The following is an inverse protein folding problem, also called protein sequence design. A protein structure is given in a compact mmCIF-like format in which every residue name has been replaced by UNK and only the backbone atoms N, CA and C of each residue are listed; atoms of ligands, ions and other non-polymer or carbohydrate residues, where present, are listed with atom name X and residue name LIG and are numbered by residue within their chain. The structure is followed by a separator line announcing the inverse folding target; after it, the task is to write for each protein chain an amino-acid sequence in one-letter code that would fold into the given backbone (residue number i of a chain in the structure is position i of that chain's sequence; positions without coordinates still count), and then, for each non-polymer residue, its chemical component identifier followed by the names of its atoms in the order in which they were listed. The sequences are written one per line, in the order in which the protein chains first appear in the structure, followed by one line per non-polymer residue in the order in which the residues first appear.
data_IF_404201780835
#
_entry.id   IF_404201780835
#
_cell.length_a   1.000
_cell.length_b   1.000
_cell.length_c   1.000
_cell.angle_alpha   90.00
_cell.angle_beta   90.00
_cell.angle_gamma   90.00
#
_symmetry.space_group_name_H-M   'P 1'
#
loop_
_entity.id
_entity.type
_entity.pdbx_description
1 polymer ?
#
# COMPACT_ATOMS: atom_id res chain seq x y z
N UNK A 1 25.59 1.53 -21.68
CA UNK A 1 25.70 1.10 -20.22
C UNK A 1 24.81 2.25 -19.69
N UNK A 2 23.83 2.67 -18.89
CA UNK A 2 23.30 3.97 -17.96
C UNK A 2 23.22 5.10 -19.07
N UNK A 3 21.69 4.97 -19.79
CA UNK A 3 20.43 6.17 -19.48
C UNK A 3 18.96 5.80 -20.02
N UNK A 4 18.41 4.53 -20.43
CA UNK A 4 17.65 3.99 -20.89
C UNK A 4 16.33 3.52 -19.86
N UNK A 5 16.26 4.23 -18.43
CA UNK A 5 15.08 3.48 -17.75
C UNK A 5 14.06 5.21 -16.99
N UNK A 6 14.30 6.07 -17.70
CA UNK A 6 13.08 7.26 -17.01
C UNK A 6 12.43 7.81 -18.21
N UNK A 7 11.95 6.69 -18.89
CA UNK A 7 11.23 7.47 -19.72
C UNK A 7 9.97 6.30 -20.27
N UNK A 8 9.06 5.32 -19.13
CA UNK A 8 8.08 4.88 -19.76
C UNK A 8 6.95 4.71 -18.69
N UNK A 9 6.57 5.69 -18.34
CA UNK A 9 5.34 5.79 -17.15
C UNK A 9 4.19 6.69 -17.74
N UNK A 10 4.19 7.00 -18.71
CA UNK A 10 3.78 8.04 -19.58
C UNK A 10 2.48 7.56 -21.04
N UNK A 11 1.65 6.99 -20.96
CA UNK A 11 1.18 6.66 -22.06
C UNK A 11 -0.08 5.81 -21.20
N UNK A 12 -1.04 5.78 -20.84
CA UNK A 12 -2.48 5.26 -21.07
C UNK A 12 -3.78 6.01 -20.68
N UNK A 13 -3.97 7.40 -21.37
CA UNK A 13 -4.94 7.78 -21.05
C UNK A 13 -6.55 7.08 -21.64
N UNK A 14 -7.14 7.05 -20.63
CA UNK A 14 -8.81 6.14 -21.25
C UNK A 14 -9.69 6.44 -21.83
N UNK A 15 -9.68 5.51 -22.99
CA UNK A 15 -10.85 6.06 -23.73
C UNK A 15 -12.25 5.56 -23.32
N UNK A 16 -13.30 6.27 -23.53
CA UNK A 16 -14.52 6.06 -23.08
C UNK A 16 -15.07 5.14 -24.33
N UNK A 17 -16.09 4.02 -24.03
CA UNK A 17 -17.00 4.19 -24.29
C UNK A 17 -17.67 3.23 -23.65
N UNK A 18 -18.58 3.42 -23.50
CA UNK A 18 -20.48 2.81 -22.72
C UNK A 18 -21.03 1.99 -23.49
N UNK A 19 -21.41 1.12 -22.83
CA UNK A 19 -22.47 0.15 -23.28
C UNK A 19 -23.17 -0.07 -22.51
N UNK A 20 -24.17 0.42 -22.14
CA UNK A 20 -25.47 -0.50 -21.31
C UNK A 20 -26.52 -1.49 -21.52
N UNK A 21 -26.53 -2.31 -20.92
CA UNK A 21 -27.54 -3.02 -21.09
C UNK A 21 -27.82 -4.01 -19.34
N UNK A 22 -28.17 -3.26 -18.54
CA UNK A 22 -29.94 -3.68 -17.95
C UNK A 22 -29.86 -4.78 -17.56
N UNK A 23 -31.00 -5.43 -16.88
CA UNK A 23 -30.95 -5.43 -15.75
C UNK A 23 -30.89 -6.96 -15.40
N UNK A 24 -30.93 -7.42 -13.48
CA UNK A 24 -32.07 -6.84 -12.26
C UNK A 24 -31.33 -6.82 -10.93
N UNK A 25 -31.69 -6.11 -10.43
CA UNK A 25 -32.63 -5.75 -9.04
C UNK A 25 -33.13 -7.05 -8.64
N UNK A 26 -33.10 -6.52 -6.96
CA UNK A 26 -33.48 -5.60 -6.36
C UNK A 26 -33.18 -6.37 -4.93
N UNK A 27 -33.04 -5.25 -3.99
CA UNK A 27 -33.21 -5.37 -2.43
C UNK A 27 -32.44 -4.65 -1.79
N UNK A 28 -32.26 -3.74 -1.04
CA UNK A 28 -33.04 -2.77 -0.76
C UNK A 28 -32.28 -1.86 0.15
N UNK A 29 -32.28 -0.53 -0.04
CA UNK A 29 -32.35 1.09 0.72
C UNK A 29 -31.14 0.96 1.47
N UNK A 30 -29.77 1.78 1.22
CA UNK A 30 -29.69 2.60 2.05
C UNK A 30 -29.55 3.53 0.93
N UNK A 31 -29.84 5.03 1.15
CA UNK A 31 -29.06 6.12 0.65
C UNK A 31 -28.23 6.86 2.03
N UNK A 32 -26.86 6.89 1.05
CA UNK A 32 -26.33 7.42 1.97
C UNK A 32 -25.58 8.51 1.03
N UNK A 33 -25.91 9.58 1.66
CA UNK A 33 -26.04 10.88 1.39
C UNK A 33 -24.64 10.97 2.99
N UNK A 34 -23.46 11.06 2.83
CA UNK A 34 -22.94 11.77 3.52
C UNK A 34 -21.06 11.81 2.94
N UNK A 35 -21.12 13.01 2.38
CA UNK A 35 -19.92 13.90 3.14
C UNK A 35 -19.95 14.32 4.10
N UNK A 36 -18.84 13.69 4.97
CA UNK A 36 -18.91 14.29 6.56
C UNK A 36 -17.86 13.21 6.74
N UNK A 37 -16.30 14.24 7.07
CA UNK A 37 -14.83 13.41 8.16
C UNK A 37 -14.34 12.95 6.45
N UNK A 38 -13.48 13.54 6.20
CA UNK A 38 -11.97 13.78 5.45
C UNK A 38 -11.44 12.96 6.78
N UNK A 39 -11.34 11.26 7.15
CA UNK A 39 -10.35 10.99 7.40
C UNK A 39 -9.22 10.67 6.73
N UNK A 40 -7.77 11.62 7.18
CA UNK A 40 -6.53 11.29 6.77
C UNK A 40 -6.03 10.28 6.87
N UNK A 41 -7.09 8.71 6.91
CA UNK A 41 -6.16 7.37 6.47
C UNK A 41 -5.96 7.14 5.53
N UNK A 42 -5.12 6.30 5.40
CA UNK A 42 -4.57 5.62 4.16
C UNK A 42 -5.46 4.73 3.55
N UNK A 43 -5.97 4.83 2.41
CA UNK A 43 -6.49 3.67 1.66
C UNK A 43 -5.88 2.13 1.87
N UNK A 44 -6.36 0.98 2.25
CA UNK A 44 -6.12 -0.50 1.92
C UNK A 44 -6.53 -0.77 0.68
N UNK A 45 -5.24 -1.84 -0.18
CA UNK A 45 -5.76 -1.97 -1.12
C UNK A 45 -4.41 -3.77 -1.32
N UNK A 46 -5.57 -4.62 -1.89
CA UNK A 46 -4.52 -6.15 -1.67
C UNK A 46 -3.54 -5.69 -3.13
N UNK A 47 -2.08 -6.10 -2.51
CA UNK A 47 -1.23 -6.51 -3.31
C UNK A 47 -0.83 -7.63 -4.10
N UNK A 48 -0.93 -7.97 -5.46
CA UNK A 48 -0.34 -9.48 -5.78
C UNK A 48 0.65 -8.91 -5.92
N UNK A 49 1.39 -10.04 -5.40
CA UNK A 49 2.71 -10.43 -5.40
C UNK A 49 3.04 -11.81 -5.12
N UNK A 50 2.22 -12.84 -5.20
CA UNK A 50 2.78 -14.12 -5.20
C UNK A 50 3.39 -14.56 -5.83
N UNK A 51 4.15 -14.27 -7.08
CA UNK A 51 4.84 -14.57 -8.15
C UNK A 51 6.50 -14.22 -7.52
N UNK A 52 6.40 -13.33 -6.82
CA UNK A 52 8.01 -12.81 -6.38
C UNK A 52 8.38 -13.41 -4.53
N UNK A 53 7.16 -14.29 -4.19
CA UNK A 53 7.48 -15.05 -2.50
C UNK A 53 8.30 -16.26 -2.59
N UNK A 54 7.90 -16.78 -4.18
CA UNK A 54 8.32 -18.16 -4.87
C UNK A 54 7.67 -19.40 -4.09
N UNK A 55 6.51 -19.20 -3.20
CA UNK A 55 5.86 -20.22 -2.54
C UNK A 55 6.56 -19.88 -0.95
N UNK A 56 7.11 -19.50 -0.20
CA UNK A 56 7.54 -18.84 0.97
C UNK A 56 5.95 -18.10 1.40
N UNK A 57 5.70 -18.59 2.84
CA UNK A 57 4.53 -17.76 3.38
C UNK A 57 5.40 -16.09 3.88
N UNK A 58 4.98 -15.42 3.28
CA UNK A 58 5.77 -14.27 4.01
C UNK A 58 4.75 -12.86 3.16
N UNK A 59 4.68 -11.79 3.74
CA UNK A 59 3.96 -10.18 3.44
C UNK A 59 4.79 -9.47 3.28
N UNK A 60 3.96 -8.55 2.57
CA UNK A 60 4.29 -7.41 2.09
C UNK A 60 4.10 -6.01 2.01
N UNK A 61 4.59 -4.91 3.05
CA UNK A 61 3.46 -3.49 2.85
C UNK A 61 4.40 -2.63 2.40
N UNK A 62 3.42 -1.98 1.19
CA UNK A 62 3.71 -0.77 0.29
C UNK A 62 3.35 0.50 0.93
N UNK A 63 3.97 1.20 1.53
CA UNK A 63 2.68 2.53 1.96
C UNK A 63 3.34 3.65 0.25
N UNK A 64 2.13 4.17 -0.35
CA UNK A 64 2.58 5.51 -0.99
C UNK A 64 2.12 6.72 -0.75
N UNK A 65 2.73 7.88 0.03
CA UNK A 65 2.23 8.92 0.39
C UNK A 65 1.76 10.01 -0.62
N UNK A 66 2.02 9.50 -1.54
CA UNK A 66 1.43 10.57 -2.89
C UNK A 66 -0.18 10.17 -3.17
N UNK A 67 -0.32 9.03 -3.13
CA UNK A 67 -1.85 8.15 -3.44
C UNK A 67 -2.45 8.13 -1.78
N UNK A 68 -1.60 8.48 -0.64
CA UNK A 68 -1.77 8.25 1.24
C UNK A 68 -2.70 6.78 0.67
N UNK A 69 -2.24 5.62 0.44
CA UNK A 69 -2.32 4.25 -0.19
C UNK A 69 -1.53 3.74 0.44
N UNK A 70 -2.22 2.49 1.11
CA UNK A 70 -1.06 0.76 1.54
C UNK A 70 -1.93 -0.09 0.37
N UNK A 71 -0.99 -0.17 0.06
CA UNK A 71 -0.51 -1.90 -1.18
C UNK A 71 -0.21 -3.44 -0.16
N UNK A 72 -1.11 -4.28 0.47
CA UNK A 72 -0.60 -5.43 1.53
C UNK A 72 -0.74 -6.60 0.74
N UNK A 73 0.05 -7.07 0.51
CA UNK A 73 -0.29 -8.55 0.32
C UNK A 73 0.19 -9.62 1.38
N UNK A 74 -0.74 -10.44 1.43
CA UNK A 74 -0.78 -11.60 2.73
C UNK A 74 -1.20 -10.45 4.39
N UNK A 75 -2.32 -9.84 4.17
CA UNK A 75 -2.75 -8.98 5.26
C UNK A 75 -2.63 -9.65 7.21
N UNK A 76 -3.07 -10.81 7.00
CA UNK A 76 -3.26 -11.72 8.22
C UNK A 76 -1.57 -11.75 8.86
N UNK A 77 -0.79 -12.23 8.04
CA UNK A 77 0.68 -12.02 8.51
C UNK A 77 1.00 -10.83 8.57
N UNK A 78 0.76 -9.38 7.60
CA UNK A 78 1.54 -8.27 8.20
C UNK A 78 1.02 -7.75 9.34
N UNK A 79 -0.15 -8.17 9.69
CA UNK A 79 -0.98 -7.47 11.08
C UNK A 79 0.06 -8.14 12.51
N UNK A 80 0.41 -9.30 12.20
CA UNK A 80 1.25 -10.03 13.46
C UNK A 80 1.99 -9.66 13.42
N UNK A 81 2.43 -8.81 14.62
CA UNK A 81 3.49 -8.58 15.59
C UNK A 81 4.71 -9.41 15.77
N UNK A 82 5.98 -9.31 14.67
CA UNK A 82 7.36 -10.30 15.01
C UNK A 82 8.18 -9.25 15.74
N UNK A 83 9.05 -10.56 16.77
CA UNK A 83 10.76 -9.43 16.94
C UNK A 83 11.08 -8.94 15.82
N UNK A 84 11.84 -7.71 15.58
CA UNK A 84 12.32 -6.86 14.87
C UNK A 84 14.06 -7.85 14.65
N UNK A 85 14.13 -8.43 15.69
CA UNK A 85 15.56 -8.74 15.54
C UNK A 85 16.96 -7.86 14.86
N UNK A 86 17.43 -8.11 13.86
CA UNK A 86 18.40 -7.17 13.48
C UNK A 86 17.78 -5.66 13.01
N UNK A 87 16.30 -5.72 12.56
CA UNK A 87 15.88 -4.32 11.88
C UNK A 87 15.64 -3.48 13.43
N UNK A 88 15.81 -3.57 14.35
CA UNK A 88 15.68 -2.90 15.47
C UNK A 88 16.99 -2.02 15.62
N UNK A 89 17.72 -2.33 15.10
CA UNK A 89 18.94 -1.58 14.80
C UNK A 89 18.82 -0.45 14.52
N UNK A 90 18.07 0.20 13.46
CA UNK A 90 17.23 1.19 12.82
C UNK A 90 17.38 2.13 14.35
N UNK A 91 16.06 1.97 15.40
CA UNK A 91 15.84 2.36 15.49
C UNK A 91 16.93 2.53 17.52
N UNK A 92 17.43 1.90 17.41
CA UNK A 92 18.73 1.87 18.73
C UNK A 92 19.67 2.78 18.06
N UNK A 93 20.09 2.50 16.85
CA UNK A 93 21.24 3.58 16.05
C UNK A 93 20.75 5.08 16.10
N UNK A 94 19.37 5.42 16.15
CA UNK A 94 19.08 6.94 16.22
C UNK A 94 18.59 7.24 17.88
N UNK A 95 17.96 5.73 19.06
CA UNK A 95 18.57 6.23 20.33
C UNK A 95 20.12 7.15 20.85
N UNK A 96 20.97 5.92 20.20
CA UNK A 96 22.80 6.16 20.72
C UNK A 96 22.75 7.47 19.88
N UNK A 97 22.46 8.22 18.89
CA UNK A 97 22.51 9.60 18.22
C UNK A 97 21.50 10.81 18.99
N UNK A 98 21.24 10.37 19.58
CA UNK A 98 19.79 11.25 20.22
C UNK A 98 20.63 11.38 21.85
N UNK A 99 21.33 10.41 22.23
CA UNK A 99 21.55 10.27 23.86
C UNK A 99 22.68 10.67 23.81
N UNK A 100 23.94 11.21 22.45
CA UNK A 100 25.00 11.52 22.23
C UNK A 100 25.77 10.60 22.62
N UNK A 101 25.91 8.74 22.59
CA UNK A 101 26.43 7.70 22.49
C UNK A 101 27.39 7.26 21.30
N UNK A 102 26.65 7.64 20.21
CA UNK A 102 27.27 7.49 19.01
C UNK A 102 27.70 9.08 18.30
N UNK A 103 29.00 9.34 18.04
CA UNK A 103 29.20 10.66 17.35
C UNK A 103 29.12 10.16 15.99
N UNK A 104 28.81 11.31 15.25
CA UNK A 104 28.62 10.87 13.62
C UNK A 104 29.96 11.19 12.64
#
# INVERSE_FOLDING_TARGET
MLLSFIVLIGYLKINAHITQNDQEKTLTSKKVKQEDLKTNVPVIIDGNWINYFNGLNGSAVIYDPSANQYQIYNQELAHTRQSPCSTFKIISSLIGLENGIIDP
#
